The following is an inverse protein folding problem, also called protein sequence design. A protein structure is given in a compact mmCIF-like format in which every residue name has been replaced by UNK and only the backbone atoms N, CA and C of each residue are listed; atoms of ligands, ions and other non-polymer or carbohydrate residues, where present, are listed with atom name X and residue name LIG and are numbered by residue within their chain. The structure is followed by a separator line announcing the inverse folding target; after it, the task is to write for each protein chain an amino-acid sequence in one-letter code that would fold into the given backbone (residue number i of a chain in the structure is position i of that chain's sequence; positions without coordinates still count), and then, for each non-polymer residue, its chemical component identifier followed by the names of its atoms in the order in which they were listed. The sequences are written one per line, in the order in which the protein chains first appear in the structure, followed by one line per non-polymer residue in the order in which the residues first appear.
data_IF_972767022737
#
_entry.id   IF_972767022737
#
_cell.length_a   1.000
_cell.length_b   1.000
_cell.length_c   1.000
_cell.angle_alpha   90.00
_cell.angle_beta   90.00
_cell.angle_gamma   90.00
#
_symmetry.space_group_name_H-M   'P 1'
#
loop_
_entity.id
_entity.type
_entity.pdbx_description
1 polymer ?
#
# COMPACT_ATOMS: atom_id res chain seq x y z
N UNK A 1 11.48 22.32 -57.75
CA UNK A 1 9.88 21.76 -58.32
C UNK A 1 9.63 20.10 -58.14
N UNK A 2 8.28 20.20 -57.31
CA UNK A 2 7.64 18.81 -57.35
C UNK A 2 8.13 17.55 -56.41
N UNK A 3 7.79 17.92 -55.05
CA UNK A 3 6.58 17.21 -54.45
C UNK A 3 5.97 16.06 -54.59
N UNK A 4 6.67 14.87 -54.17
CA UNK A 4 5.74 13.44 -53.89
C UNK A 4 5.55 13.02 -52.44
N UNK A 5 4.60 12.76 -51.94
CA UNK A 5 4.04 12.72 -50.79
C UNK A 5 4.13 10.97 -50.34
N UNK A 6 4.28 10.33 -49.98
CA UNK A 6 3.47 8.65 -49.46
C UNK A 6 4.72 8.17 -48.09
N UNK A 7 3.62 8.54 -46.88
CA UNK A 7 3.05 7.83 -46.33
C UNK A 7 3.24 7.22 -45.52
N UNK A 8 2.96 7.59 -43.58
CA UNK A 8 2.73 6.71 -42.72
C UNK A 8 1.41 6.85 -42.18
N UNK A 9 0.91 6.11 -41.72
CA UNK A 9 -0.54 6.26 -40.91
C UNK A 9 -0.04 6.61 -39.63
N UNK A 10 0.21 7.90 -38.87
CA UNK A 10 -0.10 8.15 -37.61
C UNK A 10 -1.03 7.43 -37.05
N UNK A 11 -0.76 6.54 -36.36
CA UNK A 11 -2.01 5.61 -35.37
C UNK A 11 -2.70 6.81 -34.61
N UNK A 12 -4.17 6.83 -33.89
CA UNK A 12 -4.58 7.60 -33.45
C UNK A 12 -4.74 7.09 -31.78
N UNK A 13 -3.93 7.51 -31.25
CA UNK A 13 -3.80 6.75 -29.59
C UNK A 13 -4.45 7.90 -28.78
N UNK A 14 -5.73 7.86 -28.70
CA UNK A 14 -6.71 7.68 -27.73
C UNK A 14 -6.19 7.41 -26.27
N UNK A 15 -5.31 8.32 -25.88
CA UNK A 15 -4.99 8.78 -24.66
C UNK A 15 -6.54 9.94 -24.51
N UNK A 16 -7.11 9.52 -23.76
CA UNK A 16 -8.47 9.54 -23.06
C UNK A 16 -8.05 9.73 -21.83
N UNK A 17 -7.01 11.27 -21.33
CA UNK A 17 -7.08 11.31 -19.94
C UNK A 17 -8.70 11.87 -19.49
N UNK A 18 -9.33 10.86 -18.93
CA UNK A 18 -10.47 11.15 -18.37
C UNK A 18 -10.28 11.78 -16.84
N UNK A 19 -9.85 12.93 -16.72
CA UNK A 19 -9.33 13.82 -15.60
C UNK A 19 -10.97 13.78 -15.18
N UNK A 20 -10.99 13.39 -14.14
CA UNK A 20 -12.00 13.65 -13.19
C UNK A 20 -12.18 15.20 -12.76
N UNK A 21 -12.73 15.77 -12.94
CA UNK A 21 -12.60 17.55 -13.25
C UNK A 21 -13.51 17.96 -12.02
N UNK A 22 -13.38 17.86 -11.10
CA UNK A 22 -13.77 18.17 -9.67
C UNK A 22 -12.57 19.06 -9.08
N UNK A 23 -12.52 20.41 -9.79
CA UNK A 23 -11.83 21.26 -9.62
C UNK A 23 -12.09 21.08 -7.99
N UNK A 24 -10.09 21.20 -7.74
CA UNK A 24 -9.98 21.18 -6.04
C UNK A 24 -10.53 22.37 -5.31
N UNK A 25 -11.17 22.68 -4.52
CA UNK A 25 -11.76 23.85 -4.51
C UNK A 25 -10.80 24.83 -2.94
N UNK A 26 -9.71 23.33 -2.53
CA UNK A 26 -9.12 23.78 -1.87
C UNK A 26 -7.79 23.67 -1.98
N UNK A 27 -7.44 23.58 -3.11
CA UNK A 27 -5.70 23.91 -4.02
C UNK A 27 -4.72 22.83 -3.30
N UNK A 28 -5.12 21.80 -4.25
CA UNK A 28 -3.48 20.73 -2.86
C UNK A 28 -4.45 19.11 -3.18
N UNK A 29 -4.11 18.79 -4.34
CA UNK A 29 -4.27 17.10 -4.31
C UNK A 29 -3.59 16.77 -2.67
N UNK A 30 -3.98 16.58 -2.09
CA UNK A 30 -3.46 15.40 -1.29
C UNK A 30 -3.05 13.99 -1.54
N UNK A 31 -1.88 14.20 -2.37
CA UNK A 31 -1.15 13.11 -2.70
C UNK A 31 0.32 13.19 -1.78
N UNK A 32 -0.55 13.26 -0.71
CA UNK A 32 0.42 13.26 0.53
C UNK A 32 1.05 11.85 0.52
N UNK A 33 2.17 11.52 0.64
CA UNK A 33 2.64 10.06 0.49
C UNK A 33 3.11 9.66 2.33
N UNK A 34 1.70 9.36 2.54
CA UNK A 34 1.62 9.61 4.09
C UNK A 34 2.69 8.63 5.00
N UNK A 35 3.42 8.92 5.38
CA UNK A 35 4.64 8.42 6.06
C UNK A 35 3.54 7.16 6.87
N UNK A 36 4.19 5.86 7.20
CA UNK A 36 3.19 4.77 7.87
C UNK A 36 3.59 5.54 9.41
N UNK A 37 2.24 5.78 10.25
CA UNK A 37 2.12 5.94 11.39
C UNK A 37 2.52 4.67 12.66
N UNK A 38 2.83 3.51 12.13
CA UNK A 38 2.78 2.36 12.81
C UNK A 38 4.38 1.85 11.70
N UNK A 39 5.32 1.38 12.46
CA UNK A 39 6.23 0.73 12.04
C UNK A 39 5.95 -0.79 12.79
N UNK A 40 6.70 -2.52 11.98
CA UNK A 40 6.09 -3.46 12.37
C UNK A 40 7.40 -4.19 12.33
N UNK A 41 7.70 -4.86 13.36
CA UNK A 41 9.16 -5.72 13.38
C UNK A 41 8.88 -7.28 13.13
N UNK A 42 9.48 -8.25 13.00
CA UNK A 42 8.80 -9.72 13.62
C UNK A 42 10.02 -9.89 14.27
N UNK A 43 9.65 -10.87 15.38
CA UNK A 43 10.98 -11.36 16.26
C UNK A 43 10.57 -12.68 16.62
N UNK A 44 11.65 -13.66 16.17
CA UNK A 44 11.79 -14.94 16.81
C UNK A 44 12.79 -15.20 17.40
N UNK A 45 12.16 -16.35 18.02
CA UNK A 45 13.39 -17.09 18.92
C UNK A 45 14.06 -18.02 18.50
N UNK A 46 14.24 -18.16 17.50
CA UNK A 46 15.11 -19.19 16.51
C UNK A 46 15.68 -18.12 15.23
N UNK A 47 17.09 -18.51 14.91
CA UNK A 47 17.54 -17.85 13.75
C UNK A 47 16.89 -18.65 12.44
N UNK A 48 16.38 -19.81 12.61
CA UNK A 48 15.78 -20.47 11.41
C UNK A 48 14.92 -21.39 11.83
N UNK A 49 13.87 -21.65 11.04
CA UNK A 49 12.94 -22.27 11.34
C UNK A 49 13.12 -23.74 10.44
N UNK A 50 12.99 -24.94 11.79
CA UNK A 50 13.20 -26.14 10.39
C UNK A 50 11.59 -26.76 10.85
N UNK A 51 11.49 -28.07 9.39
CA UNK A 51 9.82 -28.57 9.64
C UNK A 51 10.00 -29.63 10.69
N UNK A 52 8.74 -29.34 11.10
CA UNK A 52 8.09 -30.02 12.49
C UNK A 52 8.24 -29.56 14.06
N UNK A 53 8.98 -28.33 13.65
CA UNK A 53 9.80 -27.56 14.70
C UNK A 53 8.48 -26.63 15.05
N UNK A 54 8.16 -26.21 16.69
CA UNK A 54 7.34 -25.01 16.99
C UNK A 54 8.28 -23.70 16.89
N UNK A 55 8.26 -22.60 16.60
CA UNK A 55 8.60 -21.58 16.55
C UNK A 55 8.17 -20.74 17.03
N UNK A 56 8.50 -19.62 18.04
CA UNK A 56 7.94 -18.39 18.75
C UNK A 56 8.08 -17.04 18.14
N UNK A 57 6.86 -16.91 17.64
CA UNK A 57 6.89 -15.49 16.85
C UNK A 57 6.10 -14.39 18.07
N UNK A 58 6.99 -13.29 17.76
CA UNK A 58 6.50 -12.31 18.56
C UNK A 58 6.02 -11.16 17.24
N UNK A 59 5.26 -10.24 17.50
CA UNK A 59 5.54 -8.65 16.48
C UNK A 59 5.68 -7.30 17.56
N UNK A 60 6.61 -6.63 16.77
CA UNK A 60 6.87 -5.78 17.81
C UNK A 60 6.15 -4.01 17.13
N UNK A 61 4.96 -3.43 17.65
CA UNK A 61 4.56 -2.40 16.94
C UNK A 61 5.04 -1.02 17.62
N UNK A 62 5.63 -0.21 16.69
CA UNK A 62 5.81 1.06 17.11
C UNK A 62 4.99 2.30 16.65
N UNK A 63 4.96 2.66 17.35
CA UNK A 63 3.23 3.90 16.95
C UNK A 63 3.43 5.07 17.60
N UNK A 64 3.46 5.55 16.62
CA UNK A 64 3.91 7.39 16.58
C UNK A 64 2.65 7.84 17.79
N UNK A 65 3.25 8.86 18.04
CA UNK A 65 2.19 9.93 19.10
C UNK A 65 0.28 9.79 18.79
N UNK A 66 -0.65 9.48 19.83
CA UNK A 66 -1.88 9.79 19.27
C UNK A 66 -2.26 8.23 18.65
N UNK A 67 -1.38 7.58 18.55
CA UNK A 67 -1.44 6.20 17.41
C UNK A 67 -2.08 4.85 18.54
N UNK A 68 -3.08 4.25 18.14
CA UNK A 68 -2.90 2.65 18.82
C UNK A 68 -3.77 2.21 18.22
N UNK A 69 -3.37 0.43 18.12
CA UNK A 69 -3.96 -0.76 17.15
C UNK A 69 -5.32 -0.89 18.21
N UNK A 70 -5.88 -2.05 17.73
CA UNK A 70 -7.23 -2.58 18.56
C UNK A 70 -6.53 -3.51 18.87
N UNK A 71 -7.39 -3.75 19.99
CA UNK A 71 -7.67 -5.22 20.59
C UNK A 71 -7.99 -6.52 20.16
N UNK A 72 -8.05 -7.87 20.07
CA UNK A 72 -8.37 -8.72 19.22
C UNK A 72 -10.29 -8.68 19.43
N UNK A 73 -10.94 -8.14 21.10
CA UNK A 73 -12.39 -7.68 20.67
C UNK A 73 -12.51 -6.15 20.74
N UNK A 74 -12.48 -5.21 19.42
CA UNK A 74 -12.88 -3.91 19.25
C UNK A 74 -13.97 -3.77 19.81
N UNK A 75 -15.00 -3.89 19.85
CA UNK A 75 -16.46 -3.86 19.68
C UNK A 75 -16.91 -3.75 19.05
N UNK A 76 -18.18 -3.66 18.06
CA UNK A 76 -18.98 -2.71 16.83
C UNK A 76 -17.83 -2.27 15.80
N UNK A 77 -17.28 -1.08 16.32
CA UNK A 77 -16.45 -0.34 15.84
C UNK A 77 -14.88 -0.22 15.07
N UNK A 78 -14.56 -1.31 15.78
CA UNK A 78 -13.05 -1.44 15.46
C UNK A 78 -12.68 -2.44 14.83
N UNK A 79 -11.56 -2.61 13.96
CA UNK A 79 -10.93 -3.67 13.29
C UNK A 79 -9.58 -4.50 14.06
N UNK A 80 -9.85 -5.52 14.68
CA UNK A 80 -8.87 -6.43 14.96
C UNK A 80 -7.52 -6.32 14.16
N UNK A 81 -6.43 -6.40 14.92
CA UNK A 81 -4.76 -5.99 14.08
C UNK A 81 -5.39 -8.04 13.30
N UNK A 82 -4.72 -8.10 12.11
CA UNK A 82 -4.93 -9.88 12.15
C UNK A 82 -3.25 -9.88 11.39
N UNK A 83 -2.93 -11.15 11.17
CA UNK A 83 -1.75 -11.54 10.82
C UNK A 83 -1.86 -12.82 10.14
N UNK A 84 -1.92 -13.22 8.70
CA UNK A 84 -1.74 -14.00 7.82
C UNK A 84 -0.16 -14.66 7.93
N UNK A 85 -0.31 -16.10 8.23
CA UNK A 85 1.00 -16.79 7.86
C UNK A 85 0.90 -17.25 6.59
N UNK A 86 2.04 -17.13 5.70
CA UNK A 86 2.35 -18.00 4.37
C UNK A 86 3.44 -18.83 4.65
N UNK A 87 3.39 -20.14 5.20
CA UNK A 87 4.52 -21.46 5.34
C UNK A 87 4.35 -22.41 4.03
N UNK A 88 5.64 -22.10 3.90
CA UNK A 88 5.57 -23.27 2.76
C UNK A 88 5.37 -24.92 3.14
#
# INVERSE_FOLDING_TARGET
MRVCFLGFIFLLTFVGDLNAQFDDPFGGGQAGVAKPATTVKLLLSHDAAKPGTTVMAGLELTMADGWHTYWINPGAAGIPTDVEWTLP
#
